data_IF_665737113530
#
_entry.id   IF_665737113530
#
_cell.length_a   1.000
_cell.length_b   1.000
_cell.length_c   1.000
_cell.angle_alpha   90.00
_cell.angle_beta   90.00
_cell.angle_gamma   90.00
#
_symmetry.space_group_name_H-M   'P 1'
#
loop_
_entity.id
_entity.type
_entity.pdbx_description
1 polymer ?
#
# COMPACT_ATOMS: atom_id res chain seq x y z
N UNK A 1 -5.40 15.39 -7.68
CA UNK A 1 -4.75 13.94 -6.78
C UNK A 1 -5.16 12.94 -5.67
N UNK A 2 -5.98 14.45 -4.69
CA UNK A 2 -6.63 13.67 -3.43
C UNK A 2 -7.58 13.08 -3.93
N UNK A 3 -8.62 13.31 -4.78
CA UNK A 3 -9.30 12.17 -5.85
C UNK A 3 -8.96 10.61 -5.94
N UNK A 4 -7.78 11.17 -6.86
CA UNK A 4 -7.55 10.12 -7.32
C UNK A 4 -6.55 8.94 -6.36
N UNK A 5 -5.81 9.39 -5.02
CA UNK A 5 -5.43 8.39 -4.29
C UNK A 5 -6.93 7.91 -3.21
N UNK A 6 -7.78 8.83 -2.84
CA UNK A 6 -8.92 8.06 -2.79
C UNK A 6 -9.43 6.93 -3.45
N UNK A 7 -9.70 7.33 -4.62
CA UNK A 7 -10.17 6.53 -5.64
C UNK A 7 -9.06 4.94 -5.59
N UNK A 8 -7.76 4.85 -5.57
CA UNK A 8 -6.98 4.06 -5.45
C UNK A 8 -7.09 3.23 -4.73
N UNK A 9 -7.23 3.77 -3.35
CA UNK A 9 -6.96 3.19 -2.22
C UNK A 9 -8.45 2.50 -2.13
N UNK A 10 -9.91 3.13 -1.95
CA UNK A 10 -10.93 2.49 -2.68
C UNK A 10 -10.72 1.53 -3.62
N UNK A 11 -10.44 1.24 -4.51
CA UNK A 11 -10.44 0.13 -5.35
C UNK A 11 -9.75 -0.59 -4.68
N UNK A 12 -8.86 -0.77 -3.90
CA UNK A 12 -7.63 -1.74 -2.97
C UNK A 12 -8.38 -2.60 -2.26
N UNK A 13 -9.21 -1.93 -1.51
CA UNK A 13 -10.08 -2.26 -0.61
C UNK A 13 -11.62 -3.27 -1.20
N UNK A 14 -12.08 -2.41 -2.21
CA UNK A 14 -12.65 -3.11 -2.66
C UNK A 14 -12.35 -4.02 -3.29
N UNK A 15 -11.52 -4.45 -4.17
CA UNK A 15 -10.60 -5.59 -4.93
C UNK A 15 -10.55 -7.03 -3.78
N UNK A 16 -9.92 -6.51 -2.48
CA UNK A 16 -9.80 -7.39 -1.66
C UNK A 16 -10.74 -7.99 -0.68
N UNK A 17 -11.80 -6.77 -0.59
CA UNK A 17 -12.99 -7.09 0.59
C UNK A 17 -13.76 -8.13 -0.60
N UNK A 18 -14.39 -7.81 -2.06
CA UNK A 18 -15.18 -8.41 -2.76
C UNK A 18 -14.46 -9.92 -2.96
N UNK A 19 -13.40 -9.70 -3.43
CA UNK A 19 -12.49 -11.07 -3.35
C UNK A 19 -12.82 -12.55 -1.99
N UNK A 20 -12.48 -11.41 -1.41
CA UNK A 20 -12.45 -12.56 0.12
C UNK A 20 -13.66 -12.78 0.62
N UNK A 21 -14.54 -11.97 0.76
CA UNK A 21 -16.10 -12.43 1.06
C UNK A 21 -16.95 -12.82 0.43
N UNK A 22 -16.90 -12.88 -0.97
CA UNK A 22 -17.92 -13.09 -2.21
C UNK A 22 -18.77 -12.57 -2.43
N UNK A 23 -19.17 -11.25 -1.69
CA UNK A 23 -20.18 -10.41 -1.66
C UNK A 23 -20.47 -9.78 -2.44
N UNK A 24 -19.68 -9.21 -3.72
CA UNK A 24 -19.32 -8.55 -4.77
C UNK A 24 -20.85 -9.08 -5.81
N UNK A 25 -21.70 -8.02 -5.97
CA UNK A 25 -22.61 -8.89 -7.39
C UNK A 25 -22.28 -7.70 -8.48
N UNK A 26 -21.96 -8.50 -9.98
CA UNK A 26 -21.62 -7.90 -10.89
C UNK A 26 -22.97 -7.95 -11.50
N UNK A 27 -23.23 -6.33 -12.30
CA UNK A 27 -24.00 -6.52 -13.36
C UNK A 27 -23.85 -5.40 -14.74
N UNK A 28 -24.33 -6.29 -15.64
CA UNK A 28 -23.52 -5.99 -17.04
C UNK A 28 -24.48 -5.02 -17.47
N UNK A 29 -24.78 -3.55 -18.39
CA UNK A 29 -25.15 -2.81 -18.82
C UNK A 29 -26.72 -2.97 -18.84
N UNK A 30 -27.16 -4.23 -19.45
CA UNK A 30 -28.89 -4.94 -19.43
C UNK A 30 -29.05 -5.07 -18.57
N UNK A 31 -28.45 -5.98 -17.13
CA UNK A 31 -28.72 -6.09 -16.42
C UNK A 31 -29.43 -4.87 -14.99
N UNK A 32 -29.07 -3.37 -15.38
CA UNK A 32 -29.06 -2.34 -14.72
C UNK A 32 -30.54 -2.06 -14.60
N UNK A 33 -31.13 -1.49 -13.93
CA UNK A 33 -32.15 -0.93 -13.70
C UNK A 33 -31.78 0.90 -13.68
N UNK A 34 -32.97 1.59 -14.22
CA UNK A 34 -33.09 3.33 -14.51
C UNK A 34 -31.83 3.96 -13.92
N UNK A 35 -31.78 3.95 -12.11
CA UNK A 35 -31.23 4.62 -11.24
C UNK A 35 -29.51 3.54 -11.63
N UNK A 36 -29.55 2.67 -11.54
CA UNK A 36 -28.25 1.85 -11.76
C UNK A 36 -27.43 2.28 -12.71
N UNK A 37 -28.09 2.40 -13.97
CA UNK A 37 -27.44 2.79 -15.54
C UNK A 37 -27.23 4.54 -15.37
N UNK A 38 -28.18 4.93 -14.89
CA UNK A 38 -27.54 6.30 -14.48
C UNK A 38 -26.77 6.71 -14.33
N UNK A 39 -26.03 5.98 -12.76
CA UNK A 39 -24.80 6.41 -11.77
C UNK A 39 -23.75 5.19 -12.54
N UNK A 40 -23.79 4.49 -13.18
CA UNK A 40 -22.71 3.60 -13.68
C UNK A 40 -22.07 4.25 -15.11
N UNK A 41 -23.13 5.36 -15.85
CA UNK A 41 -23.06 6.03 -17.05
C UNK A 41 -22.71 4.97 -17.91
N UNK A 42 -23.94 3.37 -18.00
CA UNK A 42 -23.49 2.80 -19.09
C UNK A 42 -22.31 1.51 -18.96
N UNK A 43 -21.61 1.54 -17.70
CA UNK A 43 -20.60 0.88 -17.37
C UNK A 43 -20.85 -0.70 -16.45
N UNK A 44 -20.22 -1.58 -16.54
CA UNK A 44 -20.28 -2.74 -15.55
C UNK A 44 -20.61 -2.15 -14.37
N UNK A 45 -21.29 -2.37 -13.65
CA UNK A 45 -21.33 -1.85 -11.77
C UNK A 45 -21.21 -3.43 -10.91
N UNK A 46 -20.62 -2.81 -9.98
CA UNK A 46 -20.53 -4.22 -8.85
C UNK A 46 -21.17 -3.49 -7.82
N UNK A 47 -22.08 -4.07 -7.39
CA UNK A 47 -22.91 -4.18 -6.16
C UNK A 47 -21.98 -4.77 -4.84
N UNK A 48 -22.12 -4.28 -3.63
CA UNK A 48 -21.76 -4.86 -2.52
C UNK A 48 -23.04 -4.35 -1.30
N UNK A 49 -23.71 -5.46 -1.02
CA UNK A 49 -24.51 -5.28 0.13
C UNK A 49 -23.94 -5.12 1.33
N UNK A 50 -24.77 -3.62 1.44
CA UNK A 50 -24.70 -3.23 3.08
C UNK A 50 -25.33 -3.84 4.01
N UNK A 51 -25.71 -4.96 4.49
CA UNK A 51 -27.15 -5.46 5.16
C UNK A 51 -27.79 -4.47 6.21
N UNK A 52 -26.25 -4.70 7.18
CA UNK A 52 -26.41 -3.79 8.50
C UNK A 52 -27.76 -2.49 8.78
N UNK A 53 -27.26 -2.22 7.15
CA UNK A 53 -27.84 -0.66 7.05
C UNK A 53 -28.89 -0.23 5.48
N UNK A 54 -29.13 -1.43 5.61
CA UNK A 54 -30.35 -1.80 4.51
C UNK A 54 -29.84 -1.16 3.30
N UNK A 55 -28.80 -1.44 2.85
CA UNK A 55 -28.52 -0.18 1.58
C UNK A 55 -27.41 -1.35 0.59
N UNK A 56 -26.73 -0.14 -0.32
CA UNK A 56 -25.80 -1.21 -1.36
C UNK A 56 -25.00 0.11 -1.58
N UNK A 57 -23.59 -1.00 -1.56
CA UNK A 57 -22.65 0.16 -2.03
C UNK A 57 -22.08 -0.12 -3.87
N UNK A 58 -22.62 0.84 -4.59
CA UNK A 58 -22.40 1.00 -5.99
C UNK A 58 -21.10 1.32 -6.66
N UNK A 59 -20.78 0.67 -6.95
CA UNK A 59 -18.93 0.79 -7.27
C UNK A 59 -18.99 0.54 -9.37
N UNK A 60 -18.99 1.72 -9.95
CA UNK A 60 -18.58 1.43 -11.57
C UNK A 60 -17.63 1.13 -11.69
N UNK A 61 -17.51 0.30 -13.05
CA UNK A 61 -16.25 -0.47 -13.15
C UNK A 61 -15.87 -0.08 -14.67
N UNK A 62 -14.66 0.61 -14.57
CA UNK A 62 -14.18 0.76 -15.97
C UNK A 62 -13.54 -0.31 -16.37
N UNK A 63 -13.04 -1.31 -15.86
CA UNK A 63 -13.06 -2.49 -16.35
C UNK A 63 -13.11 -3.86 -14.88
N UNK A 64 -14.01 -4.91 -15.57
CA UNK A 64 -14.32 -6.04 -14.99
C UNK A 64 -13.44 -7.09 -15.29
N UNK A 65 -12.72 -7.62 -13.95
CA UNK A 65 -11.81 -8.64 -14.06
C UNK A 65 -12.86 -10.44 -13.60
N UNK A 66 -11.66 -10.98 -14.16
CA UNK A 66 -12.53 -12.30 -13.69
C UNK A 66 -11.62 -13.29 -12.72
N UNK A 67 -10.28 -12.49 -12.30
CA UNK A 67 -9.84 -12.68 -10.95
C UNK A 67 -10.06 -11.20 -10.03
N UNK A 68 -11.00 -10.84 -9.78
CA UNK A 68 -11.32 -9.93 -8.61
C UNK A 68 -10.44 -8.68 -8.71
N UNK A 69 -9.86 -8.39 -9.71
CA UNK A 69 -8.68 -7.30 -9.96
C UNK A 69 -9.12 -5.95 -11.00
N UNK A 70 -10.94 -5.74 -9.96
CA UNK A 70 -11.68 -4.65 -10.99
C UNK A 70 -10.12 -3.54 -11.06
N UNK A 71 -11.39 -2.07 -12.26
CA UNK A 71 -10.44 -0.98 -12.05
C UNK A 71 -11.98 -0.09 -11.57
N UNK A 72 -11.79 0.82 -10.80
CA UNK A 72 -13.23 1.22 -10.48
C UNK A 72 -12.76 3.00 -11.09
N UNK A 73 -13.81 2.96 -12.26
CA UNK A 73 -14.33 4.38 -13.06
C UNK A 73 -14.67 5.32 -12.03
N UNK A 74 -15.04 5.47 -11.18
CA UNK A 74 -15.38 6.36 -9.82
C UNK A 74 -15.51 6.36 -8.40
N UNK A 75 -15.33 7.42 -7.65
CA UNK A 75 -15.84 6.88 -6.39
C UNK A 75 -17.11 6.24 -5.98
N UNK A 76 -17.18 5.32 -4.92
CA UNK A 76 -18.23 4.52 -5.13
C UNK A 76 -19.24 5.54 -4.35
N UNK A 77 -20.71 5.44 -4.08
CA UNK A 77 -21.72 5.71 -3.47
C UNK A 77 -22.55 4.53 -3.13
N UNK A 78 -23.07 5.15 -1.74
CA UNK A 78 -23.98 4.27 -0.90
C UNK A 78 -25.41 4.40 -1.33
N UNK A 79 -26.12 3.68 -1.77
CA UNK A 79 -27.59 3.92 -2.00
C UNK A 79 -28.35 3.06 -0.97
N UNK A 80 -30.06 3.70 -0.68
CA UNK A 80 -30.43 3.57 0.11
C UNK A 80 -31.81 3.61 -0.43
N UNK A 81 -32.66 2.57 -0.81
CA UNK A 81 -34.29 2.52 -1.69
C UNK A 81 -34.29 3.38 -2.74
N UNK A 82 -33.18 3.15 -3.18
CA UNK A 82 -32.59 3.87 -4.76
C UNK A 82 -32.19 5.25 -4.91
N UNK A 83 -32.04 5.86 -3.64
CA UNK A 83 -31.33 7.35 -3.52
C UNK A 83 -29.79 7.49 -2.73
N UNK A 84 -29.19 8.08 -3.93
CA UNK A 84 -27.75 8.26 -3.45
C UNK A 84 -27.58 9.06 -1.80
N UNK A 85 -27.16 7.93 -0.78
CA UNK A 85 -26.32 8.72 0.31
C UNK A 85 -25.07 9.58 0.35
N UNK A 86 -24.83 9.96 1.02
CA UNK A 86 -23.78 11.00 0.50
C UNK A 86 -22.72 10.80 2.07
N UNK A 87 -21.98 9.74 1.63
CA UNK A 87 -20.82 9.39 2.51
C UNK A 87 -19.40 9.65 2.25
N UNK A 88 -18.43 10.11 3.25
CA UNK A 88 -17.11 10.05 3.22
C UNK A 88 -16.61 8.71 2.32
N UNK A 89 -15.49 9.15 2.21
CA UNK A 89 -14.41 7.41 1.75
C UNK A 89 -14.34 6.52 3.03
N UNK A 90 -13.72 7.22 3.50
CA UNK A 90 -13.66 6.78 5.24
C UNK A 90 -15.03 6.07 5.87
N UNK A 91 -16.14 7.14 5.56
CA UNK A 91 -17.49 6.09 6.14
C UNK A 91 -17.76 5.20 5.61
N UNK A 92 -17.84 4.84 4.48
CA UNK A 92 -17.85 3.93 3.24
C UNK A 92 -17.04 2.75 3.43
N UNK A 93 -15.85 2.89 3.89
CA UNK A 93 -14.52 1.72 4.07
C UNK A 93 -15.46 1.36 5.99
N UNK A 94 -15.70 2.15 6.99
CA UNK A 94 -16.25 1.75 8.22
C UNK A 94 -17.36 0.80 7.69
N UNK A 95 -18.52 1.07 7.20
CA UNK A 95 -19.54 0.41 6.62
C UNK A 95 -19.13 -0.89 6.61
N UNK A 96 -18.04 -1.18 5.63
CA UNK A 96 -17.61 -2.42 4.88
C UNK A 96 -17.07 -3.33 5.96
N UNK A 97 -16.37 -2.41 7.39
CA UNK A 97 -15.49 -3.16 7.80
C UNK A 97 -16.78 -3.64 9.00
N UNK A 98 -17.62 -2.86 9.04
CA UNK A 98 -18.94 -3.11 9.95
C UNK A 98 -19.97 -4.01 10.03
N UNK A 99 -19.51 -4.85 7.92
CA UNK A 99 -20.50 -5.94 7.71
C UNK A 99 -19.29 -7.51 8.12
N UNK A 100 -18.44 -6.47 8.03
CA UNK A 100 -16.96 -7.63 8.26
C UNK A 100 -17.48 -8.25 9.64
N UNK A 101 -17.31 -7.57 10.59
CA UNK A 101 -17.74 -7.97 11.67
C UNK A 101 -18.93 -8.57 12.51
N UNK A 102 -19.97 -8.02 11.76
CA UNK A 102 -20.85 -8.52 12.15
C UNK A 102 -21.33 -10.19 11.45
N UNK A 103 -20.30 -10.17 10.47
CA UNK A 103 -20.28 -12.25 9.80
C UNK A 103 -19.29 -12.79 10.53
N UNK A 104 -18.23 -11.90 11.13
CA UNK A 104 -16.90 -12.50 11.82
C UNK A 104 -17.60 -13.61 13.27
N UNK A 105 -16.90 -14.76 12.94
CA UNK A 105 -16.91 -15.57 14.78
C UNK A 105 -15.93 -15.01 15.72
N UNK A 106 -14.92 -14.09 15.26
CA UNK A 106 -14.16 -13.57 16.22
C UNK A 106 -14.30 -12.35 16.37
N UNK A 107 -14.16 -11.60 17.42
CA UNK A 107 -13.92 -10.31 17.63
C UNK A 107 -12.11 -9.82 16.54
N UNK A 108 -12.73 -7.91 16.04
CA UNK A 108 -11.46 -7.98 15.23
C UNK A 108 -12.07 -6.42 15.16
N UNK A 109 -10.22 -6.24 15.61
CA UNK A 109 -10.08 -4.85 15.30
C UNK A 109 -10.12 -4.01 14.08
N UNK A 110 -11.74 -3.63 13.83
CA UNK A 110 -11.71 -2.58 12.53
C UNK A 110 -10.87 -0.94 12.98
N UNK A 111 -11.23 -0.71 14.34
CA UNK A 111 -10.06 0.61 14.40
C UNK A 111 -8.80 0.77 13.51
N UNK A 112 -8.38 -0.47 14.08
CA UNK A 112 -6.47 -0.63 13.57
C UNK A 112 -6.88 -0.35 12.37
N UNK A 113 -7.21 -1.38 11.62
CA UNK A 113 -7.70 -1.45 10.05
C UNK A 113 -8.04 -0.08 9.18
N UNK A 114 -9.36 0.88 9.56
CA UNK A 114 -9.28 1.98 9.55
C UNK A 114 -7.93 3.00 9.40
N UNK A 115 -7.25 2.88 10.77
CA UNK A 115 -6.27 3.70 10.63
C UNK A 115 -5.34 3.33 9.54
N UNK A 116 -4.96 2.16 9.51
CA UNK A 116 -3.91 1.67 8.26
C UNK A 116 -4.09 2.20 6.91
N UNK A 117 -5.73 1.75 6.68
CA UNK A 117 -6.43 2.51 5.61
C UNK A 117 -6.29 4.00 5.20
N UNK A 118 -6.09 4.57 6.11
CA UNK A 118 -6.01 6.51 5.71
C UNK A 118 -4.35 6.32 5.71
N UNK A 119 -3.55 6.07 6.80
CA UNK A 119 -2.40 5.82 6.67
C UNK A 119 -1.88 5.78 4.98
N UNK A 120 -2.08 4.38 4.59
CA UNK A 120 -1.98 4.35 3.38
C UNK A 120 -2.30 4.91 2.04
N UNK A 121 -4.24 5.45 1.90
CA UNK A 121 -4.40 6.76 1.29
C UNK A 121 -3.86 7.86 0.93
N UNK A 122 -3.31 8.19 2.98
CA UNK A 122 -1.68 9.44 2.19
C UNK A 122 -1.01 9.49 1.97
N UNK A 123 -0.49 8.16 2.26
CA UNK A 123 1.13 8.06 2.12
C UNK A 123 1.16 7.75 0.27
N UNK A 124 -0.06 7.28 -0.14
CA UNK A 124 -0.36 7.05 -1.83
C UNK A 124 -0.58 8.79 -2.24
N UNK A 125 -1.53 9.50 -1.65
CA UNK A 125 -1.60 10.91 -1.91
C UNK A 125 0.00 11.38 -1.88
N UNK A 126 0.93 11.47 -1.33
CA UNK A 126 2.12 12.14 -1.25
C UNK A 126 3.04 12.05 -2.42
N UNK A 127 3.00 9.94 -2.58
CA UNK A 127 3.64 9.30 -3.75
C UNK A 127 3.15 9.96 -4.93
N UNK A 128 1.87 9.95 -5.15
CA UNK A 128 1.09 10.21 -6.13
C UNK A 128 1.36 12.19 -6.92
N UNK A 129 1.51 12.67 -5.98
CA UNK A 129 2.05 13.95 -6.29
C UNK A 129 3.24 14.28 -6.14
N UNK A 130 4.11 13.50 -5.54
CA UNK A 130 5.40 13.91 -5.85
C UNK A 130 6.12 13.04 -6.91
N UNK A 131 5.50 12.03 -7.46
CA UNK A 131 5.97 11.33 -8.62
C UNK A 131 5.16 11.72 -9.89
N UNK A 132 4.25 12.38 -9.90
CA UNK A 132 3.11 12.79 -10.86
C UNK A 132 3.98 13.25 -12.38
N UNK A 133 4.96 14.38 -12.55
CA UNK A 133 5.83 14.40 -13.07
C UNK A 133 6.62 13.15 -13.92
N UNK A 134 6.94 12.13 -13.30
CA UNK A 134 7.69 10.89 -13.69
C UNK A 134 6.60 10.00 -14.14
N UNK A 135 5.58 9.75 -14.08
CA UNK A 135 3.97 8.82 -14.43
C UNK A 135 4.60 8.42 -15.92
N UNK A 136 5.39 9.05 -16.76
CA UNK A 136 5.52 8.39 -18.55
C UNK A 136 6.78 7.28 -18.07
N UNK A 137 7.66 8.09 -16.86
CA UNK A 137 8.93 7.12 -16.86
C UNK A 137 8.41 5.80 -16.20
N UNK A 138 8.02 5.69 -15.18
CA UNK A 138 7.31 4.59 -13.99
C UNK A 138 6.66 3.89 -14.92
N UNK A 139 5.60 3.99 -16.36
CA UNK A 139 5.73 2.91 -17.18
C UNK A 139 5.92 2.38 -18.33
N UNK A 140 7.52 3.09 -18.30
CA UNK A 140 8.40 2.72 -19.28
C UNK A 140 8.39 0.96 -19.06
N UNK A 141 8.52 0.44 -20.65
CA UNK A 141 9.22 -1.10 -20.46
C UNK A 141 10.38 -1.22 -19.88
N UNK A 142 10.94 -0.43 -20.17
CA UNK A 142 12.63 -0.72 -19.79
C UNK A 142 13.02 0.41 -18.99
N UNK A 143 13.24 -0.31 -17.95
CA UNK A 143 13.86 0.14 -16.63
C UNK A 143 14.72 -0.21 -16.56
N UNK A 144 15.69 0.27 -15.25
CA UNK A 144 16.60 -0.64 -14.50
C UNK A 144 16.16 -1.33 -13.37
N UNK A 145 16.89 -2.12 -12.29
CA UNK A 145 16.59 -2.64 -10.97
C UNK A 145 16.08 -1.70 -10.24
N UNK A 146 16.85 -0.20 -10.16
CA UNK A 146 16.45 0.85 -8.83
C UNK A 146 15.23 1.06 -9.22
N UNK A 147 15.23 1.85 -10.56
CA UNK A 147 13.78 2.19 -11.25
C UNK A 147 12.68 1.22 -11.26
N UNK A 148 12.85 -0.07 -11.45
CA UNK A 148 11.44 -0.78 -11.26
C UNK A 148 11.10 -0.83 -9.88
N UNK A 149 12.20 -1.27 -8.80
CA UNK A 149 11.73 -1.27 -7.41
C UNK A 149 11.46 -0.06 -6.92
N UNK A 150 11.42 1.16 -7.53
CA UNK A 150 10.99 2.70 -7.07
C UNK A 150 9.44 2.86 -7.81
N UNK A 151 9.17 1.73 -8.78
CA UNK A 151 8.00 1.94 -9.64
C UNK A 151 6.43 1.83 -9.08
N UNK A 152 6.68 0.90 -7.78
CA UNK A 152 5.75 0.40 -7.46
C UNK A 152 4.54 1.25 -6.47
N UNK A 153 4.31 2.56 -7.14
CA UNK A 153 3.99 3.42 -6.34
C UNK A 153 2.73 3.23 -5.72
N UNK A 154 2.13 2.67 -6.44
CA UNK A 154 -0.02 1.87 -5.28
C UNK A 154 0.45 0.53 -4.84
N UNK A 155 1.30 -0.04 -4.84
CA UNK A 155 1.32 -1.27 -3.80
C UNK A 155 0.86 -2.37 -4.33
N UNK A 156 0.62 -3.57 -3.01
CA UNK A 156 -0.39 -4.43 -3.73
C UNK A 156 -1.86 -4.24 -3.89
N UNK A 157 -2.18 -4.41 -4.89
CA UNK A 157 -3.63 -4.05 -5.40
C UNK A 157 -4.64 -5.09 -4.30
N UNK A 158 -4.33 -6.15 -4.38
CA UNK A 158 -5.28 -6.72 -3.34
C UNK A 158 -5.59 -6.70 -2.04
N UNK A 159 -4.76 -5.52 -1.64
CA UNK A 159 -4.63 -5.59 -0.10
C UNK A 159 -4.97 -4.04 0.64
N UNK A 160 -6.22 -3.94 1.47
CA UNK A 160 -6.35 -2.67 1.29
C UNK A 160 -5.69 -1.74 1.79
N UNK A 161 -4.88 -1.54 2.56
CA UNK A 161 -4.15 -0.91 2.91
C UNK A 161 -2.55 -0.83 2.77
N UNK A 162 -2.09 -0.89 1.53
CA UNK A 162 -0.66 -1.64 0.91
C UNK A 162 0.81 -0.40 1.18
N UNK A 163 0.42 0.24 1.23
CA UNK A 163 1.22 1.82 1.81
C UNK A 163 1.21 2.10 3.21
N UNK A 164 0.85 1.71 3.87
CA UNK A 164 0.59 1.49 5.55
C UNK A 164 1.78 1.22 6.17
N UNK A 165 2.57 2.38 7.04
CA UNK A 165 4.05 1.91 7.18
C UNK A 165 3.83 2.51 9.16
N UNK A 166 3.50 1.97 9.89
CA UNK A 166 3.14 2.24 11.23
C UNK A 166 4.34 2.51 11.99
N UNK A 167 4.34 3.87 13.04
CA UNK A 167 5.23 4.39 13.69
C UNK A 167 6.03 5.50 12.51
N UNK A 168 5.99 5.35 11.28
CA UNK A 168 6.96 6.37 10.26
C UNK A 168 5.95 7.65 10.17
N UNK A 169 6.70 8.46 10.31
CA UNK A 169 6.34 10.08 11.19
C UNK A 169 6.78 10.51 9.32
N UNK A 170 6.26 11.83 9.09
CA UNK A 170 6.39 12.36 7.84
C UNK A 170 7.82 12.87 6.65
N UNK A 171 8.92 12.11 8.09
CA UNK A 171 10.19 12.69 7.20
C UNK A 171 10.38 11.08 6.67
N UNK A 172 10.19 9.97 7.85
CA UNK A 172 10.84 8.76 7.28
C UNK A 172 9.83 8.62 6.23
N UNK A 173 8.73 8.68 5.45
CA UNK A 173 8.30 8.53 4.03
C UNK A 173 8.68 8.77 2.95
N UNK A 174 9.86 10.17 3.23
CA UNK A 174 10.55 10.95 2.23
C UNK A 174 11.96 9.82 2.13
N UNK A 175 12.57 9.84 3.38
CA UNK A 175 13.94 9.19 3.52
C UNK A 175 14.38 7.95 3.02
N UNK A 176 12.89 6.84 3.67
CA UNK A 176 12.95 5.70 3.83
C UNK A 176 11.88 4.69 2.40
N UNK A 177 11.12 5.72 2.10
CA UNK A 177 10.30 4.94 1.24
C UNK A 177 10.89 4.89 -0.63
N UNK A 178 10.62 3.63 -1.48
CA UNK A 178 11.23 3.77 -3.04
C UNK A 178 10.80 4.86 -3.82
N UNK A 179 9.34 5.21 -3.00
CA UNK A 179 8.77 5.96 -3.87
C UNK A 179 8.73 7.09 -3.83
N UNK A 180 9.54 7.42 -2.86
CA UNK A 180 9.83 8.74 -2.63
C UNK A 180 11.75 8.84 -3.24
N UNK A 181 11.78 7.99 -3.90
CA UNK A 181 13.46 7.77 -4.38
C UNK A 181 14.45 8.04 -3.22
N UNK A 182 14.03 7.71 -2.01
CA UNK A 182 14.85 7.80 -1.10
C UNK A 182 16.08 6.92 -0.86
N UNK A 183 17.11 7.79 -0.46
CA UNK A 183 18.82 7.68 -0.26
C UNK A 183 18.76 7.92 1.30
N UNK A 184 19.32 6.63 2.03
CA UNK A 184 19.80 6.96 3.51
C UNK A 184 21.12 6.24 3.30
N UNK A 185 22.20 6.56 4.80
CA UNK A 185 22.91 6.62 4.73
C UNK A 185 22.73 5.02 5.78
N UNK A 186 23.64 3.73 5.73
CA UNK A 186 23.67 3.06 6.86
C UNK A 186 24.24 3.11 7.57
N UNK A 187 23.55 2.71 9.35
CA UNK A 187 24.26 2.48 10.12
C UNK A 187 25.08 1.77 10.61
N UNK A 188 26.09 2.04 11.34
CA UNK A 188 26.95 0.78 11.40
C UNK A 188 27.44 0.37 12.67
N UNK A 189 27.86 -0.44 13.47
CA UNK A 189 27.39 -0.74 14.56
C UNK A 189 28.71 -1.51 15.17
N UNK A 190 30.12 -1.17 15.90
CA UNK A 190 30.95 -2.08 16.73
C UNK A 190 30.73 -2.63 17.53
N UNK A 191 30.72 -4.19 17.87
CA UNK A 191 29.83 -4.96 18.71
C UNK A 191 31.07 -5.77 19.17
N UNK A 192 30.95 -6.30 20.04
CA UNK A 192 32.13 -7.38 20.76
C UNK A 192 31.80 -8.84 20.52
N UNK A 193 32.32 -9.60 19.88
CA UNK A 193 32.24 -10.89 19.43
C UNK A 193 31.04 -11.60 19.86
N UNK A 194 31.55 -11.61 21.18
CA UNK A 194 30.22 -12.72 21.74
C UNK A 194 28.96 -12.46 21.59
N UNK A 195 28.21 -11.36 21.21
CA UNK A 195 27.15 -10.72 20.81
C UNK A 195 27.14 -10.54 19.40
N UNK A 196 27.55 -11.34 18.36
CA UNK A 196 27.29 -11.52 16.65
C UNK A 196 27.63 -12.80 16.37
N UNK A 197 26.62 -13.35 15.70
CA UNK A 197 26.79 -14.41 14.57
C UNK A 197 26.96 -14.06 13.66
N UNK A 198 28.19 -14.39 12.49
CA UNK A 198 28.20 -14.42 11.27
C UNK A 198 28.51 -15.49 10.56
N UNK A 199 27.93 -15.70 9.00
CA UNK A 199 27.86 -16.69 8.67
C UNK A 199 28.06 -16.15 7.10
N UNK A 200 28.90 -16.69 6.13
CA UNK A 200 28.84 -16.27 4.39
C UNK A 200 28.76 -17.36 3.67
N UNK A 201 28.46 -17.50 2.46
CA UNK A 201 28.29 -18.50 1.35
C UNK A 201 29.56 -18.60 0.95
N UNK A 202 30.68 -17.97 0.80
CA UNK A 202 31.64 -17.69 -0.02
C UNK A 202 32.71 -18.61 0.82
N UNK A 203 32.73 -18.37 2.34
CA UNK A 203 34.07 -19.05 2.84
C UNK A 203 35.41 -18.76 2.90
N UNK A 204 35.42 -18.17 2.11
CA UNK A 204 37.03 -16.91 1.83
C UNK A 204 37.71 -15.61 2.59
N UNK A 205 36.37 -14.89 2.98
CA UNK A 205 36.48 -14.21 3.91
C UNK A 205 35.64 -13.69 5.26
N UNK A 206 35.76 -13.40 5.87
CA UNK A 206 34.86 -13.04 7.31
C UNK A 206 33.71 -12.04 7.05
N UNK A 207 32.66 -11.78 6.75
CA UNK A 207 31.61 -10.16 6.38
C UNK A 207 32.42 -9.04 7.25
N UNK A 208 32.98 -9.15 8.74
CA UNK A 208 33.44 -8.28 9.13
C UNK A 208 34.34 -7.77 8.44
N UNK A 209 35.70 -8.13 7.85
CA UNK A 209 36.95 -8.21 7.44
C UNK A 209 36.45 -7.45 6.29
N UNK A 210 35.85 -7.83 5.31
CA UNK A 210 34.75 -7.41 4.24
C UNK A 210 34.58 -6.29 4.20
N UNK A 211 33.56 -5.98 5.36
CA UNK A 211 32.28 -4.25 5.86
C UNK A 211 33.90 -3.51 5.61
N UNK A 212 34.89 -3.64 7.07
CA UNK A 212 35.69 -2.87 7.10
C UNK A 212 36.54 -2.72 5.85
N UNK A 213 36.75 -2.91 4.77
CA UNK A 213 37.61 -2.76 3.78
C UNK A 213 36.13 -1.95 2.88
N UNK A 214 35.21 -2.15 2.90
CA UNK A 214 34.32 -1.52 2.13
C UNK A 214 33.96 -0.30 2.45
N UNK A 215 33.81 0.08 4.07
CA UNK A 215 33.48 1.63 4.69
C UNK A 215 34.67 2.03 4.66
N UNK A 216 35.83 1.90 4.43
CA UNK A 216 37.45 2.29 4.83
C UNK A 216 37.28 3.88 4.45
N UNK A 217 36.73 4.02 3.24
CA UNK A 217 37.28 5.15 2.53
C UNK A 217 36.17 6.14 3.23
N UNK A 218 35.27 5.85 3.61
CA UNK A 218 33.94 6.36 4.28
C UNK A 218 34.51 6.87 5.46
N UNK A 219 35.19 6.27 6.30
CA UNK A 219 35.63 6.22 7.85
C UNK A 219 36.23 8.03 7.94
N UNK A 220 36.41 8.40 9.26
CA UNK A 220 36.67 9.74 9.86
C UNK A 220 38.09 9.26 10.36
N UNK A 221 39.03 10.03 11.02
CA UNK A 221 40.15 9.83 12.09
C UNK A 221 39.95 8.81 13.23
N UNK A 222 38.79 9.57 13.75
CA UNK A 222 38.58 9.07 15.13
C UNK A 222 37.97 7.88 14.80
N UNK A 223 36.91 7.05 14.08
CA UNK A 223 36.40 5.89 13.54
C UNK A 223 37.36 4.81 13.11
N UNK A 224 38.30 5.55 12.07
CA UNK A 224 39.40 4.67 12.40
C UNK A 224 40.38 3.54 13.32
N UNK A 225 40.57 4.92 14.10
CA UNK A 225 41.35 4.67 15.63
C UNK A 225 40.55 3.87 16.48
N UNK A 226 38.70 4.00 16.50
CA UNK A 226 37.71 3.03 17.08
C UNK A 226 38.11 1.55 16.88
N UNK A 227 38.36 1.31 15.02
CA UNK A 227 38.58 -0.12 14.98
C UNK A 227 39.57 -0.52 14.98
N UNK A 228 40.49 0.31 15.24
CA UNK A 228 41.83 -0.23 15.51
C UNK A 228 41.90 -0.55 17.05
N UNK A 229 41.45 0.27 17.78
CA UNK A 229 41.76 -0.33 18.95
C UNK A 229 40.78 -1.03 19.53
N UNK A 230 39.46 -1.59 19.01
CA UNK A 230 38.88 -2.66 18.94
C UNK A 230 38.46 -3.94 17.90
N UNK A 231 40.10 -4.12 17.43
CA UNK A 231 40.08 -4.96 16.51
C UNK A 231 39.58 -5.89 16.16
N UNK A 232 39.29 -6.87 17.98
CA UNK A 232 38.57 -8.25 17.77
C UNK A 232 36.62 -8.10 17.52
N UNK A 233 36.62 -6.76 17.88
CA UNK A 233 35.24 -6.52 17.29
C UNK A 233 34.30 -6.93 16.16
N UNK A 234 33.32 -6.64 16.03
CA UNK A 234 32.42 -7.18 14.92
C UNK A 234 31.42 -6.11 13.95
N UNK A 235 31.55 -6.12 12.87
CA UNK A 235 31.15 -4.80 12.23
C UNK A 235 29.31 -5.60 11.56
#
# INVERSE_FOLDING_TARGET
MKELASRLAMQHLINAYSQETGSGILLEKYQQNSTQLTFSQGLTLLIIPLESIQSQLFVPLSYSSFVGRHRIAKLPQVFTKGQIQQFSAIAMVSLLLEELVQNASQTLDCASLVEKWIQSRDALLQFLTHRQPDFDRLIQAKQDFIQSEQALILGHSMHPAPKSRLGFIHEDWLKFSPEHQGKTQLYYWLVAPEYVAESNASCAEDITSQLRQEIHWYLNEAEITLLNTYSNYKL
#
